data_IF_816445729435
#
_entry.id   IF_816445729435
#
_cell.length_a   1.000
_cell.length_b   1.000
_cell.length_c   1.000
_cell.angle_alpha   90.00
_cell.angle_beta   90.00
_cell.angle_gamma   90.00
#
_symmetry.space_group_name_H-M   'P 1'
#
loop_
_entity.id
_entity.type
_entity.pdbx_description
1 polymer ?
#
# COMPACT_ATOMS: atom_id res chain seq x y z
N UNK A 1 -14.28 -12.53 -5.40
CA UNK A 1 -13.43 -11.89 -5.52
C UNK A 1 -14.03 -10.58 -5.91
N UNK A 2 -14.59 -9.35 -5.59
CA UNK A 2 -14.83 -8.48 -6.44
C UNK A 2 -13.82 -7.47 -6.82
N UNK A 3 -13.83 -6.82 -8.04
CA UNK A 3 -13.52 -5.44 -8.45
C UNK A 3 -13.35 -4.74 -6.93
N UNK A 4 -12.44 -3.67 -7.18
CA UNK A 4 -11.77 -2.66 -5.85
C UNK A 4 -11.72 -1.68 -6.79
N UNK A 5 -10.70 -1.33 -7.45
CA UNK A 5 -10.31 -0.40 -8.34
C UNK A 5 -10.04 -0.58 -9.52
N UNK A 6 -10.08 -0.04 -10.53
CA UNK A 6 -10.19 0.33 -11.96
C UNK A 6 -9.32 1.36 -12.61
N UNK A 7 -8.57 0.83 -13.75
CA UNK A 7 -8.02 1.85 -14.41
C UNK A 7 -8.46 1.96 -15.64
N UNK A 8 -8.73 3.00 -16.49
CA UNK A 8 -9.11 2.59 -17.60
C UNK A 8 -8.73 3.68 -18.40
N UNK A 9 -7.70 3.50 -19.40
CA UNK A 9 -7.41 4.12 -20.54
C UNK A 9 -6.46 5.32 -19.90
N UNK A 10 -5.65 4.99 -18.44
CA UNK A 10 -4.69 6.11 -17.96
C UNK A 10 -3.71 6.22 -17.98
N UNK A 11 -3.81 7.38 -18.65
CA UNK A 11 -2.28 8.28 -18.67
C UNK A 11 -2.01 8.96 -18.16
N UNK A 12 -0.97 9.53 -17.73
CA UNK A 12 -0.12 9.95 -16.82
C UNK A 12 1.63 10.63 -17.60
N UNK A 13 1.86 11.94 -17.32
CA UNK A 13 2.82 12.95 -17.59
C UNK A 13 3.15 13.94 -16.67
N UNK A 14 4.32 14.47 -16.12
CA UNK A 14 4.53 15.78 -15.28
C UNK A 14 4.32 16.93 -16.38
N UNK A 15 4.87 17.47 -17.01
CA UNK A 15 5.00 18.45 -17.23
C UNK A 15 4.32 18.40 -18.84
N UNK A 16 5.09 17.46 -19.80
CA UNK A 16 4.59 16.92 -20.99
C UNK A 16 4.38 15.93 -21.98
N UNK A 17 3.32 15.76 -22.54
CA UNK A 17 2.64 14.26 -23.15
C UNK A 17 3.69 13.31 -24.11
N UNK A 18 4.22 14.08 -24.33
CA UNK A 18 5.43 13.44 -25.00
C UNK A 18 6.22 12.22 -24.07
N UNK A 19 6.83 13.14 -22.98
CA UNK A 19 7.21 12.50 -21.99
C UNK A 19 6.20 11.39 -20.76
N UNK A 20 5.98 10.96 -21.21
CA UNK A 20 4.60 10.03 -20.86
C UNK A 20 5.17 9.01 -19.30
N UNK A 21 4.56 9.17 -18.67
CA UNK A 21 5.34 8.03 -17.47
C UNK A 21 4.31 7.09 -17.39
N UNK A 22 2.99 7.10 -17.91
CA UNK A 22 2.19 5.84 -17.82
C UNK A 22 1.34 6.53 -19.21
N UNK A 23 0.91 4.86 -20.14
CA UNK A 23 0.52 5.11 -21.75
C UNK A 23 -0.53 3.94 -21.11
N UNK A 24 -1.88 3.91 -21.37
CA UNK A 24 -2.94 3.44 -21.90
C UNK A 24 -2.64 2.15 -20.36
N UNK A 25 -3.05 2.63 -19.17
CA UNK A 25 -3.28 1.71 -18.36
C UNK A 25 -4.51 1.01 -18.09
N UNK A 26 -4.91 -0.26 -18.43
CA UNK A 26 -6.21 -0.79 -18.29
C UNK A 26 -5.63 -2.06 -18.00
N UNK A 27 -6.37 -2.03 -16.04
CA UNK A 27 -6.25 -2.71 -14.89
C UNK A 27 -7.07 -2.77 -14.15
N UNK A 28 -7.99 -4.10 -13.65
CA UNK A 28 -8.61 -4.21 -12.57
C UNK A 28 -8.29 -4.87 -11.44
N UNK A 29 -8.22 -4.53 -10.25
CA UNK A 29 -7.71 -5.20 -9.06
C UNK A 29 -9.28 -5.58 -8.29
N UNK A 30 -8.71 -6.56 -7.70
CA UNK A 30 -9.62 -6.96 -7.19
C UNK A 30 -10.01 -7.43 -5.23
N UNK A 31 -10.47 -7.45 -4.59
CA UNK A 31 -10.28 -7.81 -3.14
C UNK A 31 -10.33 -9.50 -2.72
N UNK A 32 -9.32 -9.41 -1.98
CA UNK A 32 -8.65 -10.52 -1.33
C UNK A 32 -7.53 -11.29 -2.18
N UNK A 33 -7.17 -10.13 -2.84
CA UNK A 33 -5.78 -11.03 -3.71
C UNK A 33 -4.22 -9.68 -3.57
N UNK A 34 -3.31 -10.33 -3.53
CA UNK A 34 -1.65 -9.64 -2.86
C UNK A 34 -1.45 -9.65 -4.42
N UNK A 35 -1.29 -8.41 -4.83
CA UNK A 35 -0.18 -7.83 -6.24
C UNK A 35 0.91 -7.80 -5.78
N UNK A 36 1.64 -8.11 -6.18
CA UNK A 36 2.99 -7.79 -6.63
C UNK A 36 3.44 -6.56 -8.18
N UNK A 37 3.62 -5.47 -8.30
CA UNK A 37 4.23 -4.39 -8.98
C UNK A 37 5.56 -4.49 -9.22
N UNK A 38 6.35 -5.08 -10.17
CA UNK A 38 7.58 -5.21 -10.54
C UNK A 38 7.99 -4.06 -11.91
N UNK A 39 9.10 -4.09 -11.53
CA UNK A 39 10.12 -3.31 -13.55
C UNK A 39 11.32 -2.51 -12.57
N UNK A 40 11.57 -2.26 -13.82
CA UNK A 40 13.13 -1.35 -13.90
C UNK A 40 13.27 -0.03 -13.08
N UNK A 41 13.67 0.08 -12.37
CA UNK A 41 14.29 1.83 -12.04
C UNK A 41 13.35 2.71 -13.28
N UNK A 42 12.68 3.76 -12.84
CA UNK A 42 12.19 4.49 -13.80
C UNK A 42 11.12 4.07 -14.81
N UNK A 43 10.39 2.68 -14.74
CA UNK A 43 9.51 2.50 -15.20
C UNK A 43 8.23 3.16 -15.03
N UNK A 44 7.72 3.44 -13.83
CA UNK A 44 6.19 4.47 -13.51
C UNK A 44 5.81 3.49 -12.01
N UNK A 45 6.38 3.16 -11.32
CA UNK A 45 5.91 1.85 -10.42
C UNK A 45 5.27 3.13 -9.48
N UNK A 46 6.39 4.08 -8.77
CA UNK A 46 5.78 5.35 -7.70
C UNK A 46 4.59 5.57 -8.31
N UNK A 47 4.55 6.06 -9.34
CA UNK A 47 3.84 7.16 -10.29
C UNK A 47 2.04 6.44 -10.13
N UNK A 48 2.59 4.98 -10.71
CA UNK A 48 1.61 4.29 -10.79
C UNK A 48 0.65 4.60 -8.83
N UNK A 49 1.75 3.82 -7.77
CA UNK A 49 1.09 4.07 -6.97
C UNK A 49 0.34 5.15 -6.28
N UNK A 50 1.04 6.30 -6.88
CA UNK A 50 1.11 7.39 -6.08
C UNK A 50 -1.10 7.97 -7.05
N UNK A 51 -0.93 7.48 -8.12
CA UNK A 51 -2.13 7.27 -8.41
C UNK A 51 -3.19 6.59 -8.06
N UNK A 52 -2.78 5.20 -7.71
CA UNK A 52 -3.54 4.53 -7.10
C UNK A 52 -3.60 4.70 -5.46
N UNK A 53 -3.14 5.15 -5.21
CA UNK A 53 -3.47 6.10 -3.68
C UNK A 53 -4.18 7.35 -3.49
N UNK A 54 -4.63 7.69 -4.81
CA UNK A 54 -5.05 9.25 -5.20
C UNK A 54 -4.29 10.54 -4.64
N UNK A 55 -3.04 10.49 -4.62
CA UNK A 55 -2.17 11.48 -4.40
C UNK A 55 -1.63 11.94 -5.35
N UNK A 56 -2.28 11.49 -6.44
CA UNK A 56 -2.31 12.61 -8.08
C UNK A 56 -3.70 11.92 -8.65
N UNK A 57 -3.92 12.85 -9.90
CA UNK A 57 -4.84 12.46 -10.85
C UNK A 57 -4.14 12.25 -11.71
N UNK A 58 -5.06 11.19 -12.35
CA UNK A 58 -4.63 11.18 -14.43
C UNK A 58 -4.75 12.12 -14.98
N UNK A 59 -4.01 12.05 -15.97
CA UNK A 59 -3.91 13.17 -16.86
C UNK A 59 -4.81 12.93 -18.22
N UNK A 60 -5.08 11.82 -18.67
CA UNK A 60 -6.04 10.86 -19.38
C UNK A 60 -6.72 9.90 -18.92
N UNK A 61 -8.37 9.47 -19.28
CA UNK A 61 -8.48 8.30 -18.77
C UNK A 61 -9.46 8.53 -17.54
N UNK A 62 -9.33 7.51 -16.57
CA UNK A 62 -10.36 7.60 -15.70
C UNK A 62 -9.20 6.10 -14.41
N UNK A 63 -10.02 6.42 -12.96
CA UNK A 63 -10.02 5.53 -11.95
C UNK A 63 -11.28 5.39 -11.43
N UNK A 64 -11.70 4.17 -10.97
CA UNK A 64 -13.16 3.66 -10.37
C UNK A 64 -12.85 3.64 -8.77
N UNK A 65 -13.11 3.23 -7.69
CA UNK A 65 -12.68 2.48 -7.05
C UNK A 65 -14.48 2.26 -6.92
N UNK A 66 -14.66 0.68 -6.50
CA UNK A 66 -16.04 0.47 -6.26
C UNK A 66 -16.87 1.01 -7.57
N UNK A 67 -16.61 1.36 -8.55
CA UNK A 67 -17.26 1.56 -9.87
C UNK A 67 -17.63 3.21 -9.81
N UNK A 68 -17.03 3.84 -8.90
CA UNK A 68 -17.18 4.79 -9.06
C UNK A 68 -15.68 6.02 -9.08
N UNK A 69 -16.08 7.20 -9.66
CA UNK A 69 -14.77 7.98 -10.42
C UNK A 69 -13.97 8.45 -9.27
N UNK A 70 -12.84 8.64 -8.77
CA UNK A 70 -11.93 9.23 -8.07
C UNK A 70 -11.86 10.40 -8.20
N UNK A 71 -12.17 11.22 -9.49
CA UNK A 71 -12.56 12.49 -9.88
C UNK A 71 -13.79 12.97 -9.45
N UNK A 72 -15.33 12.21 -9.26
CA UNK A 72 -16.32 12.88 -8.51
C UNK A 72 -16.55 12.35 -7.08
N UNK A 73 -15.64 11.19 -6.55
CA UNK A 73 -15.61 11.13 -5.17
C UNK A 73 -14.92 12.06 -4.73
N UNK A 74 -13.58 12.89 -5.05
CA UNK A 74 -12.92 13.51 -4.92
C UNK A 74 -12.05 12.59 -3.83
N UNK A 75 -9.91 13.40 -4.23
CA UNK A 75 -9.46 12.65 -3.58
C UNK A 75 -9.10 12.52 -2.31
N UNK A 76 -9.40 13.53 -1.87
CA UNK A 76 -8.87 13.56 -0.21
C UNK A 76 -9.90 12.42 0.19
N UNK A 77 -11.12 12.57 0.21
CA UNK A 77 -12.61 11.48 0.66
C UNK A 77 -11.81 10.39 0.76
N UNK A 78 -11.33 9.80 -0.83
CA UNK A 78 -10.82 8.44 -1.37
C UNK A 78 -9.03 8.51 -0.08
N UNK A 79 -8.40 8.97 -0.02
CA UNK A 79 -7.19 8.84 0.99
C UNK A 79 -7.46 8.39 2.26
N UNK A 80 -8.82 9.66 3.33
CA UNK A 80 -9.14 9.30 4.34
C UNK A 80 -9.83 8.39 4.74
N UNK A 81 -10.77 7.62 3.00
CA UNK A 81 -11.98 6.60 3.89
C UNK A 81 -11.62 5.49 3.29
N UNK A 82 -10.59 4.92 2.26
CA UNK A 82 -10.71 3.85 0.95
C UNK A 82 -9.69 3.41 0.85
N UNK A 83 -8.24 4.03 1.09
CA UNK A 83 -7.51 3.50 1.14
C UNK A 83 -6.10 3.72 2.01
N UNK A 84 -5.41 3.04 2.24
CA UNK A 84 -3.92 2.55 3.00
C UNK A 84 -3.12 2.81 2.52
N UNK A 85 -1.60 3.75 2.53
CA UNK A 85 -0.77 3.75 2.26
C UNK A 85 0.58 3.56 2.79
N UNK A 86 1.48 2.66 2.31
CA UNK A 86 2.94 2.79 3.34
C UNK A 86 3.51 2.98 2.36
N UNK A 87 4.76 3.74 2.35
CA UNK A 87 5.43 4.87 1.60
C UNK A 87 6.91 4.15 2.10
N UNK A 88 7.74 4.40 1.16
CA UNK A 88 9.38 3.73 1.35
C UNK A 88 9.84 4.69 2.21
N UNK A 89 9.89 5.66 2.34
CA UNK A 89 10.55 6.87 3.44
C UNK A 89 9.08 7.31 4.55
N UNK A 90 8.70 6.00 5.05
CA UNK A 90 8.52 6.25 6.40
C UNK A 90 6.94 6.93 6.62
N UNK A 91 7.12 8.46 6.45
CA UNK A 91 6.66 9.75 6.76
C UNK A 91 5.88 9.56 7.97
N UNK A 92 6.20 9.51 9.12
CA UNK A 92 6.12 9.45 10.26
C UNK A 92 5.91 10.99 10.71
N UNK A 93 5.72 11.55 11.90
CA UNK A 93 5.24 12.58 12.44
C UNK A 93 6.17 12.52 13.52
N UNK A 94 7.76 13.08 13.17
CA UNK A 94 8.94 12.97 13.39
C UNK A 94 9.26 13.17 15.00
N UNK A 95 8.04 14.03 15.60
CA UNK A 95 7.86 14.65 17.11
C UNK A 95 7.17 13.67 17.71
N UNK A 96 6.07 13.25 17.43
CA UNK A 96 5.40 12.59 18.12
C UNK A 96 5.91 10.55 18.34
N UNK A 97 5.28 10.13 19.83
CA UNK A 97 5.25 8.58 19.75
C UNK A 97 5.12 7.86 18.29
N UNK A 98 5.46 6.65 18.40
CA UNK A 98 5.06 5.65 17.68
C UNK A 98 3.92 5.24 17.69
N UNK A 99 3.08 5.63 19.36
CA UNK A 99 1.40 5.10 19.62
C UNK A 99 1.29 6.50 18.67
N UNK A 100 1.63 7.60 18.92
CA UNK A 100 0.26 8.77 18.42
C UNK A 100 0.43 8.92 17.23
N UNK A 101 1.97 8.45 16.49
CA UNK A 101 1.35 8.43 14.95
C UNK A 101 0.07 7.68 14.36
N UNK A 102 0.22 6.33 15.23
CA UNK A 102 -1.16 5.55 14.70
C UNK A 102 -2.48 5.41 15.24
N UNK A 103 -2.59 6.41 16.38
CA UNK A 103 -3.70 7.08 16.55
C UNK A 103 -4.22 7.90 15.97
N UNK A 104 -3.15 8.84 15.57
CA UNK A 104 -3.47 9.95 15.05
C UNK A 104 -3.86 9.88 13.75
N UNK A 105 -3.71 8.83 12.80
CA UNK A 105 -4.14 8.40 11.24
C UNK A 105 -5.58 7.59 11.70
N UNK A 106 -5.86 7.21 12.89
CA UNK A 106 -7.41 6.70 13.03
C UNK A 106 -7.78 7.41 12.99
N UNK A 107 -7.53 8.68 13.89
CA UNK A 107 -8.59 9.93 14.06
C UNK A 107 -9.03 10.61 13.13
N UNK A 108 -7.97 10.80 11.94
CA UNK A 108 -7.82 11.11 10.46
C UNK A 108 -8.83 10.79 10.16
N UNK A 109 -8.77 9.27 9.62
CA UNK A 109 -9.43 8.49 8.96
C UNK A 109 -10.82 8.05 9.29
N UNK A 110 -11.31 8.67 10.86
CA UNK A 110 -12.64 8.10 11.49
C UNK A 110 -12.51 6.86 11.94
N UNK A 111 -11.50 6.24 11.99
CA UNK A 111 -11.74 4.62 12.41
C UNK A 111 -13.02 4.25 13.45
N UNK A 112 -13.69 4.13 13.37
CA UNK A 112 -14.93 3.48 14.51
C UNK A 112 -14.50 2.08 15.18
N UNK A 113 -13.52 2.06 16.02
CA UNK A 113 -12.94 1.40 16.88
C UNK A 113 -12.96 1.52 18.68
N UNK A 114 -14.00 0.86 19.49
CA UNK A 114 -14.47 1.48 20.55
C UNK A 114 -13.39 1.88 21.65
N UNK A 115 -11.94 1.09 21.92
CA UNK A 115 -10.90 1.29 22.17
C UNK A 115 -9.57 1.47 21.07
N UNK A 116 -9.65 3.08 20.26
CA UNK A 116 -8.54 2.60 19.20
C UNK A 116 -6.76 2.76 19.76
N UNK A 117 -6.80 2.94 21.50
CA UNK A 117 -5.11 3.31 22.10
C UNK A 117 -5.16 1.38 21.99
N UNK A 118 -6.23 0.98 22.43
CA UNK A 118 -5.68 -0.88 22.53
C UNK A 118 -5.49 -1.41 21.10
N UNK A 119 -6.32 -1.15 20.39
CA UNK A 119 -6.21 -1.65 18.88
C UNK A 119 -5.12 -1.20 18.04
N UNK A 120 -4.56 0.06 18.24
CA UNK A 120 -3.18 0.64 17.94
C UNK A 120 -2.10 0.10 18.41
N UNK A 121 -2.06 -0.21 19.85
CA UNK A 121 -0.97 -1.34 20.55
C UNK A 121 -0.78 -2.98 20.16
N UNK A 122 -2.24 -3.14 19.72
CA UNK A 122 -2.46 -4.68 18.97
C UNK A 122 -1.49 -4.63 17.54
N UNK A 123 -1.92 -4.02 17.12
CA UNK A 123 -1.32 -3.68 15.83
C UNK A 123 0.43 -3.34 15.35
N UNK A 124 0.92 -2.26 16.34
CA UNK A 124 1.90 -2.46 16.52
C UNK A 124 2.73 -3.51 16.99
N UNK A 125 1.93 -4.24 18.06
CA UNK A 125 2.89 -5.71 18.62
C UNK A 125 2.88 -6.76 17.20
N UNK A 126 1.41 -6.92 16.55
CA UNK A 126 1.74 -7.33 14.89
C UNK A 126 3.09 -6.80 14.25
N UNK A 127 3.34 -5.76 14.32
CA UNK A 127 4.89 -5.69 13.45
C UNK A 127 5.93 -5.85 14.38
N UNK A 128 5.89 -6.34 15.33
CA UNK A 128 6.79 -6.47 16.26
C UNK A 128 7.33 -5.03 16.66
N UNK A 129 6.50 -4.38 17.28
CA UNK A 129 6.45 -3.00 18.15
C UNK A 129 6.19 -3.19 19.60
N UNK A 130 7.08 -2.94 20.21
CA UNK A 130 6.76 -3.75 21.86
C UNK A 130 5.99 -2.29 22.76
N UNK A 131 5.21 -2.73 23.55
CA UNK A 131 4.62 -1.34 24.66
C UNK A 131 5.65 -0.18 24.77
N UNK A 132 7.18 -0.83 25.27
CA UNK A 132 8.20 0.36 25.67
C UNK A 132 8.56 1.35 24.21
N UNK A 133 8.48 0.13 22.90
CA UNK A 133 9.19 1.41 22.07
C UNK A 133 7.89 2.01 21.25
N UNK A 134 6.36 1.75 21.56
CA UNK A 134 5.37 2.33 20.94
C UNK A 134 5.44 3.72 22.27
N UNK A 135 5.84 3.51 22.97
CA UNK A 135 5.83 5.03 23.66
C UNK A 135 6.78 6.37 23.45
N UNK A 136 7.31 5.39 22.99
CA UNK A 136 8.89 6.16 22.12
C UNK A 136 8.71 7.74 21.26
N UNK A 137 9.52 8.41 21.18
CA UNK A 137 9.13 9.51 19.82
C UNK A 137 10.15 8.30 18.81
N UNK A 138 9.15 8.27 17.64
CA UNK A 138 9.94 7.68 16.42
C UNK A 138 11.29 8.28 15.63
N UNK A 139 12.07 9.31 16.47
CA UNK A 139 13.16 9.54 16.31
C UNK A 139 14.24 8.54 16.70
N UNK A 140 13.83 8.06 17.96
CA UNK A 140 14.48 7.21 18.53
C UNK A 140 14.48 5.99 18.13
N UNK A 141 13.82 5.69 17.04
CA UNK A 141 13.96 4.19 16.64
C UNK A 141 14.35 3.60 15.51
N UNK A 142 15.27 2.71 15.34
CA UNK A 142 15.84 2.51 14.35
C UNK A 142 14.88 2.78 12.96
N UNK A 143 15.81 2.75 11.57
CA UNK A 143 15.23 2.81 10.46
C UNK A 143 13.49 1.24 9.94
N UNK A 144 14.23 0.24 10.45
CA UNK A 144 13.29 -0.73 10.44
C UNK A 144 12.47 -0.78 11.51
N UNK A 145 12.19 -0.20 12.65
CA UNK A 145 11.35 -0.26 13.67
C UNK A 145 10.74 0.95 12.99
N UNK A 146 10.82 2.38 12.74
CA UNK A 146 9.81 3.26 11.64
C UNK A 146 9.03 2.88 11.05
N UNK A 147 9.55 2.26 10.29
CA UNK A 147 9.10 1.67 8.80
C UNK A 147 7.96 0.31 9.45
N UNK A 148 8.27 -0.29 10.39
CA UNK A 148 7.13 -1.28 11.10
C UNK A 148 5.89 -0.37 11.27
N UNK A 149 6.52 0.90 12.27
CA UNK A 149 5.39 1.71 12.76
C UNK A 149 4.47 2.49 11.46
N UNK A 150 5.28 2.92 10.68
CA UNK A 150 4.50 3.26 9.26
C UNK A 150 3.65 1.88 8.48
N UNK A 151 4.17 0.84 8.72
CA UNK A 151 3.27 -0.08 8.07
C UNK A 151 1.95 -0.58 9.39
N UNK A 152 2.10 -0.36 10.64
CA UNK A 152 0.95 -0.42 11.53
C UNK A 152 0.21 0.54 11.46
N UNK A 153 0.52 1.91 11.26
CA UNK A 153 -0.41 3.12 10.91
C UNK A 153 -1.02 2.86 9.71
N UNK A 154 -0.43 2.30 8.67
CA UNK A 154 -1.69 1.70 7.44
C UNK A 154 -2.85 0.93 8.04
N UNK A 155 -2.35 -0.04 8.68
CA UNK A 155 -3.34 -0.72 8.85
C UNK A 155 -4.36 -0.84 9.89
N UNK A 156 -3.99 0.07 10.83
CA UNK A 156 -5.23 0.54 11.78
C UNK A 156 -6.29 1.76 11.12
N UNK A 157 -6.11 1.77 9.80
CA UNK A 157 -7.10 2.66 8.73
C UNK A 157 -8.13 1.76 9.00
N UNK A 158 -8.22 0.44 8.91
CA UNK A 158 -9.31 -0.57 8.53
C UNK A 158 -9.57 0.15 7.09
N UNK A 159 -8.65 -0.02 5.67
CA UNK A 159 -9.44 0.16 4.26
C UNK A 159 -9.39 -1.05 3.83
N UNK A 160 -9.90 -0.86 2.75
CA UNK A 160 -10.30 -2.34 2.03
C UNK A 160 -9.03 -2.18 0.66
N UNK A 161 -8.42 -1.44 0.55
CA UNK A 161 -7.23 -1.14 -0.23
C UNK A 161 -5.88 -0.45 0.39
N UNK A 162 -5.19 -1.50 -0.38
CA UNK A 162 -3.61 -1.21 0.72
C UNK A 162 -2.32 -1.26 -0.82
N UNK A 163 -2.15 -0.09 -0.54
CA UNK A 163 -1.01 0.31 -1.60
C UNK A 163 0.35 1.03 -0.91
N UNK A 164 1.49 -0.20 -1.08
CA UNK A 164 2.59 -0.43 -0.58
C UNK A 164 3.91 0.04 -1.58
N UNK A 165 4.73 1.04 -1.33
CA UNK A 165 5.57 1.13 -2.37
C UNK A 165 7.33 0.90 -1.70
N UNK A 166 7.77 -0.17 -1.58
CA UNK A 166 8.69 -0.92 -0.97
C UNK A 166 8.98 -0.91 0.79
N UNK A 167 7.91 -1.65 0.79
CA UNK A 167 7.81 -1.53 2.37
C UNK A 167 8.56 -2.12 3.62
N UNK A 168 9.23 -3.11 2.72
CA UNK A 168 10.65 -4.08 3.34
C UNK A 168 11.91 -3.68 3.16
N UNK A 169 12.20 -2.69 2.55
CA UNK A 169 13.65 -2.22 1.55
C UNK A 169 14.50 -2.21 2.68
N UNK A 170 13.75 -1.24 3.83
CA UNK A 170 14.71 -0.75 5.20
C UNK A 170 14.60 -2.34 5.97
N UNK A 171 14.45 -3.45 6.28
CA UNK A 171 14.12 -4.42 7.12
C UNK A 171 15.33 -5.12 6.42
N UNK A 172 15.96 -5.87 7.79
CA UNK A 172 16.90 -7.51 7.83
C UNK A 172 15.24 -8.81 7.41
N UNK A 173 16.04 -9.17 6.83
CA UNK A 173 15.35 -11.00 5.43
C UNK A 173 14.59 -11.50 6.99
N UNK A 174 14.30 -11.32 7.81
CA UNK A 174 13.58 -11.98 9.18
C UNK A 174 12.35 -11.46 9.16
N UNK A 175 12.42 -10.14 9.51
CA UNK A 175 11.20 -8.60 9.58
C UNK A 175 10.53 -8.63 8.22
N UNK A 176 11.39 -8.43 7.00
CA UNK A 176 10.96 -8.62 5.73
C UNK A 176 9.62 -9.76 5.01
N UNK A 177 10.01 -10.69 5.72
CA UNK A 177 9.24 -12.07 5.70
C UNK A 177 8.22 -12.05 6.67
N UNK A 178 8.19 -11.91 7.78
CA UNK A 178 7.14 -11.12 9.08
C UNK A 178 5.94 -10.21 8.29
N UNK A 179 6.41 -9.32 7.44
CA UNK A 179 5.64 -8.42 7.06
C UNK A 179 5.35 -8.56 5.72
N UNK A 180 5.79 -9.53 4.93
CA UNK A 180 5.18 -9.94 4.07
C UNK A 180 4.15 -10.82 3.84
N UNK A 181 4.06 -11.65 5.19
CA UNK A 181 3.10 -12.49 6.05
C UNK A 181 1.76 -12.31 6.77
N UNK A 182 2.19 -10.93 7.22
CA UNK A 182 1.30 -9.75 7.19
C UNK A 182 0.41 -9.45 6.14
N UNK A 183 0.62 -8.96 5.23
CA UNK A 183 0.16 -8.59 3.94
C UNK A 183 -0.63 -9.20 3.19
N UNK A 184 -0.29 -10.73 3.51
CA UNK A 184 -0.65 -11.90 2.83
C UNK A 184 -2.01 -12.34 3.57
N UNK A 185 -1.40 -12.25 4.46
CA UNK A 185 -2.81 -12.22 5.84
C UNK A 185 -4.13 -11.56 5.97
N UNK A 186 -3.62 -10.30 5.48
CA UNK A 186 -4.55 -9.07 5.06
C UNK A 186 -5.75 -9.19 3.72
N UNK A 187 -4.68 -9.80 2.98
CA UNK A 187 -5.27 -9.95 1.59
C UNK A 187 -6.15 -11.49 1.76
N UNK A 188 -5.88 -12.52 2.48
CA UNK A 188 -6.38 -13.66 2.15
C UNK A 188 -7.36 -14.28 3.44
N UNK A 189 -7.48 -13.55 4.37
CA UNK A 189 -7.80 -14.27 5.77
C UNK A 189 -8.91 -12.36 5.86
N UNK A 190 -8.19 -11.48 5.33
CA UNK A 190 -9.63 -9.94 5.79
C UNK A 190 -10.16 -9.80 4.35
N UNK A 191 -10.02 -10.38 3.15
CA UNK A 191 -10.75 -9.96 1.94
C UNK A 191 -10.17 -8.43 1.18
N UNK A 192 -9.08 -8.10 1.71
CA UNK A 192 -8.32 -7.01 1.38
C UNK A 192 -7.79 -6.63 0.13
N UNK A 193 -7.86 -6.11 -0.56
CA UNK A 193 -6.98 -5.39 -1.94
C UNK A 193 -5.75 -5.02 -1.48
N UNK A 194 -4.22 -5.84 -2.34
CA UNK A 194 -2.89 -5.39 -1.64
C UNK A 194 -2.39 -5.32 -3.06
N UNK A 195 -1.78 -3.77 -2.75
CA UNK A 195 -0.85 -3.71 -3.83
C UNK A 195 0.70 -3.35 -3.71
N UNK A 196 1.31 -4.08 -3.86
CA UNK A 196 2.94 -3.68 -3.67
C UNK A 196 3.77 -3.48 -4.68
N UNK A 197 4.36 -2.30 -4.63
CA UNK A 197 5.83 -2.25 -5.27
C UNK A 197 6.86 -2.82 -4.90
N UNK A 198 7.78 -3.66 -5.44
CA UNK A 198 8.79 -4.36 -4.76
C UNK A 198 9.93 -4.90 -6.25
N UNK A 199 10.86 -4.56 -6.11
CA UNK A 199 11.91 -5.09 -6.62
C UNK A 199 12.55 -6.48 -6.03
N UNK A 200 12.43 -7.03 -5.06
CA UNK A 200 12.25 -8.39 -3.88
C UNK A 200 11.66 -9.00 -5.10
N UNK A 201 12.43 -10.01 -5.52
CA UNK A 201 12.22 -11.19 -6.45
C UNK A 201 11.00 -12.26 -5.60
N UNK A 202 11.76 -12.71 -4.25
CA UNK A 202 10.97 -13.52 -3.30
C UNK A 202 9.73 -13.45 -3.11
N UNK A 203 9.73 -11.92 -2.93
CA UNK A 203 7.94 -11.26 -2.44
C UNK A 203 7.26 -11.72 -3.70
N UNK A 204 8.00 -11.14 -4.63
CA UNK A 204 6.88 -11.30 -5.95
C UNK A 204 7.01 -13.09 -6.49
N UNK A 205 7.57 -13.52 -6.05
CA UNK A 205 6.93 -15.32 -6.02
C UNK A 205 6.15 -15.69 -4.74
N UNK A 206 5.94 -14.89 -4.09
CA UNK A 206 4.65 -15.50 -2.47
C UNK A 206 3.47 -14.82 -3.40
N UNK A 207 3.35 -13.88 -3.77
CA UNK A 207 2.03 -12.73 -4.62
C UNK A 207 1.37 -13.77 -5.41
N UNK A 208 0.02 -13.41 -5.13
CA UNK A 208 -1.09 -14.53 -5.90
C UNK A 208 -0.86 -13.74 -7.53
N UNK A 209 -0.45 -12.39 -7.69
CA UNK A 209 -0.32 -12.06 -8.92
C UNK A 209 0.47 -10.88 -9.26
N UNK A 210 1.62 -11.49 -10.02
CA UNK A 210 2.85 -10.63 -10.64
C UNK A 210 2.60 -9.66 -11.15
N UNK A 211 2.62 -8.35 -11.65
CA UNK A 211 2.47 -7.33 -13.12
C UNK A 211 3.75 -6.63 -13.25
N UNK A 212 4.33 -7.03 -14.07
CA UNK A 212 5.58 -6.51 -14.85
C UNK A 212 5.38 -4.96 -15.59
N UNK A 213 5.67 -4.21 -14.54
CA UNK A 213 5.85 -2.59 -15.44
C UNK A 213 6.50 -2.65 -16.01
N UNK A 214 6.97 -1.71 -17.51
CA UNK A 214 7.79 -1.49 -18.17
C UNK A 214 7.53 -0.38 -19.49
N UNK A 215 8.18 0.70 -19.78
CA UNK A 215 7.76 1.45 -20.48
C UNK A 215 6.50 2.20 -20.18
N UNK A 216 6.18 2.44 -19.06
CA UNK A 216 4.52 2.97 -18.22
C UNK A 216 3.18 2.15 -19.08
N UNK A 217 3.60 1.10 -19.37
CA UNK A 217 2.93 -0.15 -19.48
C UNK A 217 2.76 -1.38 -18.85
N UNK A 218 1.19 -1.84 -18.24
CA UNK A 218 1.90 -3.93 -17.98
C UNK A 218 1.88 -4.35 -18.75
N UNK A 219 3.01 -4.94 -19.37
CA UNK A 219 3.33 -6.05 -20.16
C UNK A 219 3.01 -7.02 -19.84
N UNK A 220 2.92 -7.59 -18.73
CA UNK A 220 2.74 -9.40 -18.39
C UNK A 220 1.76 -9.38 -16.93
N UNK A 221 1.08 -10.06 -16.82
CA UNK A 221 0.13 -10.73 -15.65
C UNK A 221 0.50 -11.93 -15.98
N UNK A 222 1.43 -12.05 -14.71
CA UNK A 222 1.50 -13.76 -14.37
C UNK A 222 0.53 -14.59 -12.89
N UNK A 223 -0.35 -15.07 -13.01
CA UNK A 223 -0.99 -15.71 -12.07
C UNK A 223 0.01 -16.71 -11.32
N UNK A 224 0.53 -16.33 -9.96
CA UNK A 224 1.45 -17.43 -9.12
C UNK A 224 0.42 -18.43 -8.35
N UNK A 225 0.22 -19.50 -8.78
CA UNK A 225 -0.36 -20.51 -7.85
C UNK A 225 0.61 -20.63 -6.79
N UNK A 226 -0.30 -20.12 -6.06
CA UNK A 226 0.72 -20.96 -4.32
C UNK A 226 -0.42 -21.73 -4.18
N UNK A 227 0.69 -23.29 -4.21
CA UNK A 227 0.49 -24.06 -3.29
C UNK A 227 -0.06 -23.68 -1.65
N UNK A 228 -1.70 -23.80 -1.16
CA UNK A 228 -1.47 -23.69 0.14
C UNK A 228 -1.28 -24.70 0.75
N UNK A 229 -0.67 -25.49 1.60
CA UNK A 229 -0.37 -26.30 2.29
C UNK A 229 -1.45 -26.44 3.59
N UNK A 230 -2.71 -27.13 3.02
CA UNK A 230 -3.43 -27.11 4.02
C UNK A 230 -3.22 -28.31 5.11
#
# INVERSE_FOLDING_TARGET
MTKIIEFEHMEYWYDRKEESILTDINYTFQTGVFYTIVGSSGSGKTTFLSLAGGLDSPKSGDIFYKGKSLKEMGLQTFRNQYVSIVFQSYNLLTYMTALQNVTTAMEITKVKHPNRKEFAFEMLGKVGITEKMAKQRVLTLSGGQQQRVAIARALCCETELIVADEPTGNLDERTSKEVVRLFQDLAHKEGKCVIMVTHDPEISKVSDVKLTLKNGQFLSKEQIKITVDR
#
